data_IF_323313168759
#
_entry.id   IF_323313168759
#
_cell.length_a   1.000
_cell.length_b   1.000
_cell.length_c   1.000
_cell.angle_alpha   90.00
_cell.angle_beta   90.00
_cell.angle_gamma   90.00
#
_symmetry.space_group_name_H-M   'P 1'
#
loop_
_entity.id
_entity.type
_entity.pdbx_description
1 polymer ?
#
# COMPACT_ATOMS: atom_id res chain seq x y z
N UNK A 1 -17.10 -26.56 -2.10
CA UNK A 1 -16.13 -26.18 -3.76
C UNK A 1 -16.64 -25.43 -4.15
N UNK A 2 -17.73 -24.50 -4.46
CA UNK A 2 -17.38 -23.20 -5.20
C UNK A 2 -16.82 -22.07 -4.24
N UNK A 3 -17.31 -21.97 -2.77
CA UNK A 3 -16.49 -21.57 -1.95
C UNK A 3 -15.08 -21.43 -1.94
N UNK A 4 -14.41 -22.47 -1.89
CA UNK A 4 -12.93 -22.49 -2.37
C UNK A 4 -12.89 -21.65 -3.71
N UNK A 5 -13.28 -21.92 -4.79
CA UNK A 5 -13.16 -21.19 -6.26
C UNK A 5 -13.51 -20.04 -5.93
N UNK A 6 -14.55 -19.63 -5.40
CA UNK A 6 -14.80 -18.25 -5.06
C UNK A 6 -13.69 -17.03 -4.59
N UNK A 7 -13.33 -17.73 -3.00
CA UNK A 7 -12.11 -17.15 -2.34
C UNK A 7 -10.89 -17.69 -3.47
N UNK A 8 -10.44 -18.45 -4.44
CA UNK A 8 -9.39 -18.51 -5.39
C UNK A 8 -9.74 -17.24 -6.15
N UNK A 9 -10.51 -16.85 -6.91
CA UNK A 9 -10.53 -15.72 -7.34
C UNK A 9 -10.56 -14.73 -6.95
N UNK A 10 -11.34 -14.36 -6.03
CA UNK A 10 -10.79 -13.04 -4.91
C UNK A 10 -10.25 -12.52 -4.97
N UNK A 11 -9.15 -13.71 -4.22
CA UNK A 11 -7.35 -14.05 -4.28
C UNK A 11 -6.81 -13.38 -5.36
N UNK A 12 -6.87 -13.87 -6.38
CA UNK A 12 -5.94 -13.74 -7.81
C UNK A 12 -6.72 -12.32 -8.23
N UNK A 13 -7.48 -11.65 -7.99
CA UNK A 13 -7.99 -10.93 -8.49
C UNK A 13 -7.46 -9.10 -7.68
N UNK A 14 -7.56 -10.17 -6.68
CA UNK A 14 -6.61 -9.09 -5.43
C UNK A 14 -5.18 -8.94 -5.35
N UNK A 15 -4.55 -10.28 -5.50
CA UNK A 15 -3.11 -9.99 -6.34
C UNK A 15 -2.83 -9.14 -7.48
N UNK A 16 -3.94 -9.54 -8.67
CA UNK A 16 -3.63 -8.43 -9.65
C UNK A 16 -3.72 -7.06 -9.70
N UNK A 17 -4.68 -6.43 -8.97
CA UNK A 17 -4.85 -5.14 -8.40
C UNK A 17 -3.62 -4.95 -8.10
N UNK A 18 -3.20 -5.49 -6.63
CA UNK A 18 -1.93 -5.51 -5.80
C UNK A 18 -0.81 -5.09 -6.72
N UNK A 19 -0.51 -6.13 -7.63
CA UNK A 19 0.63 -6.04 -9.00
C UNK A 19 0.33 -5.01 -9.56
N UNK A 20 -0.56 -4.23 -10.50
CA UNK A 20 -0.74 -3.70 -11.30
C UNK A 20 -0.68 -1.71 -10.54
N UNK A 21 -0.91 -1.84 -9.18
CA UNK A 21 -0.58 -0.75 -8.57
C UNK A 21 0.75 -0.42 -8.36
N UNK A 22 1.66 -1.79 -7.80
CA UNK A 22 2.65 -1.59 -7.48
C UNK A 22 3.78 -1.54 -8.74
N UNK A 23 3.09 -1.83 -10.26
CA UNK A 23 3.48 -1.81 -10.88
C UNK A 23 3.95 0.32 -11.68
N UNK A 24 2.66 0.91 -10.89
CA UNK A 24 2.10 1.99 -10.94
C UNK A 24 3.20 3.07 -10.77
N UNK A 25 3.71 2.62 -8.93
CA UNK A 25 4.22 3.04 -8.04
C UNK A 25 5.70 2.98 -8.73
N UNK A 26 6.58 1.77 -8.96
CA UNK A 26 7.68 1.77 -9.22
C UNK A 26 8.14 2.29 -10.59
N UNK A 27 6.51 2.50 -11.70
CA UNK A 27 7.17 3.61 -13.34
C UNK A 27 7.71 4.78 -12.57
N UNK A 28 7.24 5.22 -12.23
CA UNK A 28 6.73 6.46 -11.07
C UNK A 28 8.06 6.75 -9.99
N UNK A 29 8.54 6.40 -9.75
CA UNK A 29 10.04 6.09 -9.12
C UNK A 29 11.65 6.97 -9.39
N UNK A 30 11.62 7.81 -8.51
CA UNK A 30 13.02 8.50 -8.75
C UNK A 30 13.96 8.40 -7.22
N UNK A 31 12.97 7.84 -6.17
CA UNK A 31 13.60 8.15 -5.32
C UNK A 31 14.63 6.83 -4.76
N UNK A 32 15.73 6.35 -4.06
CA UNK A 32 16.68 5.56 -3.65
C UNK A 32 16.05 5.08 -2.48
N UNK A 33 15.59 5.89 -2.09
CA UNK A 33 15.61 5.32 -0.16
C UNK A 33 13.70 6.13 0.32
N UNK A 34 13.22 5.33 1.56
CA UNK A 34 12.12 6.17 1.92
C UNK A 34 12.15 6.58 3.14
N UNK A 35 11.93 7.85 2.68
CA UNK A 35 11.99 8.76 4.17
C UNK A 35 11.02 9.56 4.01
N UNK A 36 10.07 9.43 5.00
CA UNK A 36 8.93 10.32 4.86
C UNK A 36 9.10 12.17 5.46
N UNK A 37 8.44 12.79 4.54
CA UNK A 37 8.72 14.32 4.94
C UNK A 37 7.87 14.85 6.27
N UNK A 38 8.37 15.95 6.70
CA UNK A 38 7.81 16.70 7.67
C UNK A 38 6.31 16.70 7.38
N UNK A 39 5.58 16.62 8.67
CA UNK A 39 4.11 16.64 8.28
C UNK A 39 3.91 17.80 7.49
N UNK A 40 4.50 19.30 8.02
CA UNK A 40 4.07 20.79 7.12
C UNK A 40 4.35 20.68 5.64
N UNK A 41 5.13 19.60 5.28
CA UNK A 41 5.61 19.26 4.07
C UNK A 41 4.20 18.66 3.23
N UNK A 42 3.71 17.80 4.16
CA UNK A 42 2.78 17.15 3.15
C UNK A 42 1.09 17.76 2.69
N UNK A 43 0.97 17.28 1.33
CA UNK A 43 -0.70 17.43 1.26
C UNK A 43 -1.71 16.92 2.51
N UNK A 44 -2.78 17.84 1.84
CA UNK A 44 -3.93 16.92 2.99
C UNK A 44 -4.32 15.41 2.82
N UNK A 45 -4.32 14.96 1.42
CA UNK A 45 -4.57 13.94 1.21
C UNK A 45 -3.49 12.81 1.36
N UNK A 46 -2.15 13.11 1.30
CA UNK A 46 -0.57 12.69 1.76
C UNK A 46 -0.88 12.25 3.50
N UNK A 47 -1.78 13.13 4.25
CA UNK A 47 -1.99 12.98 5.72
C UNK A 47 -3.14 12.18 5.94
N UNK A 48 -3.97 12.42 4.63
CA UNK A 48 -5.41 11.58 5.02
C UNK A 48 -4.96 9.53 4.70
N UNK A 49 -3.95 9.52 3.75
CA UNK A 49 -3.85 8.09 3.63
C UNK A 49 -2.81 7.48 4.73
N UNK A 50 -1.76 8.73 5.07
CA UNK A 50 -0.48 7.85 6.90
C UNK A 50 -1.75 7.75 7.77
N UNK A 51 -2.65 8.67 7.93
CA UNK A 51 -3.71 8.27 9.12
C UNK A 51 -4.57 7.07 8.91
N UNK A 52 -5.15 6.93 7.78
CA UNK A 52 -6.00 5.82 7.28
C UNK A 52 -5.32 4.32 7.58
N UNK A 53 -4.20 4.27 7.05
CA UNK A 53 -3.15 3.52 6.96
C UNK A 53 -2.59 2.91 8.61
N UNK A 54 -2.40 3.93 9.60
CA UNK A 54 -1.76 3.79 10.24
C UNK A 54 -3.20 3.09 11.46
N UNK A 55 -4.65 3.36 11.12
CA UNK A 55 -6.02 2.93 11.55
C UNK A 55 -5.90 1.56 11.13
N UNK A 56 -5.23 1.14 10.13
CA UNK A 56 -5.22 -0.13 9.57
C UNK A 56 -4.55 -1.07 10.32
N UNK A 57 -3.41 -0.52 10.55
CA UNK A 57 -2.45 -1.46 11.24
C UNK A 57 -2.98 -1.78 12.73
N UNK A 58 -3.34 -0.75 12.69
CA UNK A 58 -3.81 -0.82 14.54
C UNK A 58 -4.84 -1.59 14.63
N UNK A 59 -6.02 -1.61 13.82
CA UNK A 59 -7.00 -2.39 13.44
C UNK A 59 -6.74 -3.97 12.93
N UNK A 60 -5.53 -4.52 12.56
CA UNK A 60 -4.74 -5.88 11.53
C UNK A 60 -4.45 -5.93 13.17
N UNK A 61 -3.80 -5.61 14.49
CA UNK A 61 -3.28 -6.15 15.18
C UNK A 61 -4.79 -6.65 15.95
N UNK A 62 -4.94 -5.56 16.36
CA UNK A 62 -5.64 -5.96 17.55
C UNK A 62 -6.65 -7.31 16.92
N UNK A 63 -7.11 -7.38 15.69
CA UNK A 63 -7.95 -8.39 15.03
C UNK A 63 -7.00 -9.66 15.24
N UNK A 64 -5.92 -9.68 15.06
CA UNK A 64 -4.79 -11.31 15.19
C UNK A 64 -4.95 -11.46 16.51
N UNK A 65 -4.71 -10.42 17.16
CA UNK A 65 -4.52 -10.79 18.83
C UNK A 65 -5.66 -11.54 19.41
N UNK A 66 -7.00 -11.25 18.70
CA UNK A 66 -8.03 -11.90 19.19
C UNK A 66 -8.43 -13.17 18.41
N UNK A 67 -7.62 -13.44 17.20
CA UNK A 67 -7.62 -14.62 16.16
C UNK A 67 -8.54 -14.18 15.02
N UNK A 68 -8.60 -12.95 14.85
CA UNK A 68 -9.94 -13.17 14.03
C UNK A 68 -9.01 -12.41 12.54
N UNK A 69 -8.79 -13.51 12.38
CA UNK A 69 -7.99 -13.57 10.82
C UNK A 69 -8.40 -12.57 9.55
N UNK A 70 -9.33 -13.63 9.17
CA UNK A 70 -10.38 -13.33 8.70
C UNK A 70 -11.28 -11.97 8.59
N UNK A 71 -11.38 -11.28 9.49
CA UNK A 71 -11.33 -9.80 10.03
C UNK A 71 -10.50 -8.87 9.44
N UNK A 72 -9.20 -9.32 9.85
CA UNK A 72 -7.53 -8.52 9.45
C UNK A 72 -7.64 -8.28 7.83
N UNK A 73 -7.90 -9.46 7.22
CA UNK A 73 -7.67 -9.74 5.96
C UNK A 73 -8.73 -8.90 5.11
N UNK A 74 -9.94 -8.93 5.52
CA UNK A 74 -10.76 -8.04 4.83
C UNK A 74 -10.63 -7.27 4.37
N UNK A 75 -9.87 -6.25 6.30
CA UNK A 75 -9.72 -4.96 6.19
C UNK A 75 -8.38 -4.39 5.53
N UNK A 76 -7.43 -5.20 5.50
CA UNK A 76 -6.28 -5.30 4.78
C UNK A 76 -7.01 -5.01 3.07
N UNK A 77 -7.54 -5.67 2.53
CA UNK A 77 -8.07 -5.89 1.17
C UNK A 77 -9.16 -4.87 0.59
N UNK A 78 -9.74 -4.29 1.59
CA UNK A 78 -10.59 -3.13 1.49
C UNK A 78 -9.84 -1.92 1.33
N UNK A 79 -8.96 -1.46 2.11
CA UNK A 79 -8.07 -0.71 2.13
C UNK A 79 -7.45 -0.13 1.08
N UNK A 80 -6.44 -2.01 0.59
CA UNK A 80 -5.70 -1.55 -0.77
C UNK A 80 -6.85 -1.05 -1.83
N UNK A 81 -7.46 -1.64 -2.05
CA UNK A 81 -8.46 -1.71 -2.87
C UNK A 81 -9.24 -0.42 -3.27
N UNK A 82 -9.84 -0.04 -2.06
CA UNK A 82 -10.82 1.28 -2.39
C UNK A 82 -9.97 2.45 -2.01
N UNK A 83 -9.33 2.53 -0.70
CA UNK A 83 -8.47 3.91 -0.48
C UNK A 83 -7.55 3.88 -1.09
N UNK A 84 -6.45 3.16 -0.80
CA UNK A 84 -5.17 3.25 -1.57
C UNK A 84 -5.17 2.98 -3.33
N UNK A 85 -5.79 2.59 -4.09
CA UNK A 85 -5.70 2.11 -5.43
C UNK A 85 -6.61 2.99 -6.16
N UNK A 86 -7.84 2.89 -5.49
CA UNK A 86 -8.82 3.83 -6.39
C UNK A 86 -9.32 5.02 -5.70
N UNK A 87 -8.54 5.64 -4.71
CA UNK A 87 -8.51 7.07 -4.45
C UNK A 87 -7.19 7.40 -4.35
N UNK A 88 -6.10 7.31 -3.54
CA UNK A 88 -5.07 7.97 -3.47
C UNK A 88 -4.29 7.79 -4.67
N UNK A 89 -4.19 6.87 -5.15
CA UNK A 89 -2.92 6.52 -6.97
C UNK A 89 -3.65 7.51 -7.81
N UNK A 90 -5.29 7.57 -7.55
CA UNK A 90 -5.85 8.91 -8.48
C UNK A 90 -5.81 10.05 -8.39
N UNK A 91 -5.59 10.32 -7.34
CA UNK A 91 -5.31 11.61 -6.82
C UNK A 91 -3.57 12.05 -7.07
N UNK A 92 -3.30 10.79 -6.69
CA UNK A 92 -1.28 11.24 -6.81
C UNK A 92 -1.03 11.53 -8.53
N UNK A 93 -1.84 11.00 -9.44
CA UNK A 93 -1.45 11.08 -11.01
C UNK A 93 -0.89 12.23 -11.16
N UNK A 94 -1.95 13.05 -10.90
CA UNK A 94 -1.77 14.64 -11.53
C UNK A 94 -0.16 15.32 -10.54
N UNK A 95 0.31 14.94 -9.42
CA UNK A 95 1.33 15.08 -8.91
C UNK A 95 2.39 14.47 -9.59
N UNK A 96 2.36 13.05 -9.87
CA UNK A 96 3.41 12.57 -10.16
C UNK A 96 3.14 12.62 -11.74
N UNK A 97 2.87 13.47 -12.58
CA UNK A 97 2.90 13.83 -14.05
C UNK A 97 3.81 14.90 -13.92
N UNK A 98 3.35 16.07 -12.51
CA UNK A 98 4.77 16.69 -12.34
C UNK A 98 6.38 16.87 -12.39
N UNK A 99 6.81 15.88 -13.51
CA UNK A 99 8.31 15.69 -13.07
C UNK A 99 9.43 16.75 -12.45
N UNK A 100 9.95 16.22 -11.75
CA UNK A 100 10.94 16.41 -10.93
C UNK A 100 10.47 18.29 -9.61
N UNK A 101 9.26 18.03 -9.44
CA UNK A 101 8.62 19.12 -8.94
C UNK A 101 9.07 18.27 -7.03
N UNK A 102 8.57 19.41 -5.70
CA UNK A 102 8.61 18.68 -4.90
C UNK A 102 7.38 18.15 -4.66
N UNK A 103 6.26 18.35 -5.14
CA UNK A 103 5.05 17.33 -5.01
C UNK A 103 5.77 16.23 -5.04
N UNK A 104 5.68 15.94 -6.52
CA UNK A 104 6.19 14.60 -6.57
C UNK A 104 7.23 13.63 -6.37
N UNK A 105 8.65 14.05 -5.33
CA UNK A 105 8.81 13.55 -4.50
C UNK A 105 8.20 13.26 -3.34
N UNK A 106 7.63 13.97 -2.72
CA UNK A 106 6.86 14.08 -1.55
C UNK A 106 5.62 12.85 -1.66
N UNK A 107 5.03 12.81 -2.88
CA UNK A 107 3.96 11.89 -3.40
C UNK A 107 4.45 10.32 -3.37
N UNK A 108 6.23 10.42 -4.38
CA UNK A 108 6.51 9.31 -3.98
C UNK A 108 7.07 8.68 -2.69
N UNK A 109 7.45 9.68 -1.89
CA UNK A 109 7.66 8.80 -0.76
C UNK A 109 6.65 8.24 0.27
N UNK A 110 5.46 8.94 0.03
CA UNK A 110 4.30 8.94 0.49
C UNK A 110 3.62 7.19 0.01
N UNK A 111 3.82 7.31 -1.69
CA UNK A 111 3.18 5.89 -2.10
C UNK A 111 4.01 5.07 -1.75
N UNK A 112 5.26 5.05 -1.39
CA UNK A 112 5.99 3.75 -1.30
C UNK A 112 5.81 3.12 -0.33
N UNK A 113 5.93 4.38 0.97
CA UNK A 113 5.65 3.85 1.92
C UNK A 113 4.54 3.40 2.92
N UNK A 114 3.22 3.74 2.37
CA UNK A 114 1.54 3.05 2.11
C UNK A 114 2.39 1.72 1.34
N UNK A 115 2.78 1.50 0.43
CA UNK A 115 2.80 -0.18 -0.50
C UNK A 115 3.73 -0.45 0.39
N UNK A 116 4.63 -0.17 1.13
CA UNK A 116 5.53 -0.95 1.85
C UNK A 116 5.02 -1.59 3.28
N UNK A 117 4.13 -0.89 3.71
CA UNK A 117 3.13 -0.87 4.86
C UNK A 117 1.96 -2.37 4.48
N UNK A 118 1.42 -1.90 3.46
CA UNK A 118 0.27 -2.94 2.76
C UNK A 118 1.25 -4.16 3.10
N UNK A 119 1.98 -4.55 2.17
CA UNK A 119 3.56 -5.43 1.88
C UNK A 119 3.29 -6.00 3.11
N UNK A 120 3.80 -5.37 4.18
CA UNK A 120 4.33 -5.87 5.60
C UNK A 120 2.95 -6.40 6.04
N UNK A 121 1.21 -5.87 6.14
CA UNK A 121 0.34 -6.60 6.86
C UNK A 121 0.32 -7.77 5.69
N UNK A 122 0.20 -7.56 4.41
CA UNK A 122 -0.55 -8.75 4.07
C UNK A 122 0.68 -10.19 3.75
N UNK A 123 1.94 -9.82 3.98
CA UNK A 123 3.29 -10.78 4.38
C UNK A 123 2.52 -12.06 4.38
N UNK A 124 1.79 -12.07 5.69
CA UNK A 124 2.00 -13.38 6.40
C UNK A 124 0.55 -14.25 5.53
N UNK A 125 -0.24 -13.95 4.65
CA UNK A 125 -1.17 -14.44 3.95
C UNK A 125 -0.70 -14.67 2.48
N UNK A 126 0.25 -13.73 2.14
CA UNK A 126 0.46 -13.53 0.71
C UNK A 126 1.75 -13.41 0.61
N UNK A 127 2.88 -14.69 1.36
CA UNK A 127 4.17 -14.45 1.49
C UNK A 127 5.07 -14.15 0.30
N UNK A 128 4.75 -14.85 -1.27
CA UNK A 128 5.32 -14.78 -2.16
C UNK A 128 5.43 -13.45 -3.02
N UNK A 129 3.89 -13.33 -3.68
CA UNK A 129 4.27 -11.86 -4.12
C UNK A 129 4.52 -10.95 -3.32
N UNK A 130 4.01 -10.64 -1.98
CA UNK A 130 4.66 -9.38 -1.11
C UNK A 130 5.96 -9.83 -0.86
N UNK A 131 6.76 -10.79 -0.81
CA UNK A 131 8.44 -10.40 -0.77
C UNK A 131 8.87 -10.37 -2.68
N UNK A 132 7.79 -10.36 -3.68
CA UNK A 132 8.79 -10.17 -4.50
C UNK A 132 8.06 -8.46 -5.06
N UNK A 133 7.40 -7.82 -4.92
CA UNK A 133 7.04 -6.23 -4.74
C UNK A 133 7.66 -5.90 -4.07
N UNK A 134 8.19 -6.41 -2.66
CA UNK A 134 8.72 -5.41 -2.00
C UNK A 134 10.54 -5.47 -2.03
N UNK A 135 10.88 -6.15 -2.82
CA UNK A 135 12.48 -6.72 -3.46
C UNK A 135 12.47 -5.50 -4.05
N UNK A 136 11.72 -5.23 -5.33
CA UNK A 136 12.03 -4.36 -6.17
C UNK A 136 11.21 -2.90 -5.81
N UNK A 137 11.26 -2.49 -4.49
CA UNK A 137 10.88 -1.29 -4.20
C UNK A 137 11.79 -0.76 -3.42
N UNK A 138 12.21 0.61 -2.99
CA UNK A 138 13.09 1.55 -1.95
C UNK A 138 12.44 0.99 -0.90
N UNK A 139 12.96 1.14 0.65
CA UNK A 139 12.71 0.58 1.48
C UNK A 139 12.86 1.54 2.75
N UNK A 140 12.19 1.70 4.12
CA UNK A 140 13.01 2.57 5.40
C UNK A 140 14.18 1.90 5.29
N UNK A 141 15.30 2.96 6.03
CA UNK A 141 16.19 2.18 6.60
C UNK A 141 15.98 1.30 7.64
N UNK A 142 17.05 0.13 7.45
CA UNK A 142 17.02 -0.64 7.83
C UNK A 142 15.89 -1.54 8.05
N UNK A 143 14.85 -1.54 6.97
CA UNK A 143 14.36 -2.73 6.33
C UNK A 143 14.93 -4.25 5.72
#
# INVERSE_FOLDING_TARGET
MRFSDEKMEAARNFANKLWNASRFVRMNLTIDEVRLPNADRLALEDKWILHSFNRLAESVNANLEKYEVGVALAAIYEFTWDVFCDWYIELAKARLNEKESEGNRICQQVNTYVLNGILKLLHPFMPFITEEIFSSLPHLPGD
#
